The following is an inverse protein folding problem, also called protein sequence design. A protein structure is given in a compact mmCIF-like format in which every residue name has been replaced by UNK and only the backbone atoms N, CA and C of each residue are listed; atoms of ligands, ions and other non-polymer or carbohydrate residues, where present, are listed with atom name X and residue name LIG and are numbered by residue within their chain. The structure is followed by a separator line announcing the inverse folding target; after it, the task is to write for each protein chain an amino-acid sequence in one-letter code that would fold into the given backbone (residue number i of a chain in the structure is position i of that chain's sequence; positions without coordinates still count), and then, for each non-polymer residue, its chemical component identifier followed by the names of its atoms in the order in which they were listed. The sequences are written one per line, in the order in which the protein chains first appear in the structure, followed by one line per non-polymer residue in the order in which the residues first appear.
data_IF_749909328342
#
_entry.id   IF_749909328342
#
_cell.length_a   1.000
_cell.length_b   1.000
_cell.length_c   1.000
_cell.angle_alpha   90.00
_cell.angle_beta   90.00
_cell.angle_gamma   90.00
#
_symmetry.space_group_name_H-M   'P 1'
#
loop_
_entity.id
_entity.type
_entity.pdbx_description
1 polymer ?
#
# COMPACT_ATOMS: atom_id res chain seq x y z
N UNK A 1 -3.42 -2.10 21.01
CA UNK A 1 -2.30 -2.29 21.01
C UNK A 1 -1.36 -2.58 19.85
N UNK A 2 -1.64 -4.48 19.44
CA UNK A 2 -1.03 -4.63 18.14
C UNK A 2 -1.49 -3.74 17.02
N UNK A 3 -2.63 -3.04 16.47
CA UNK A 3 -3.03 -1.89 15.55
C UNK A 3 -1.68 -0.89 15.59
N UNK A 4 -2.14 -0.55 16.90
CA UNK A 4 -1.53 0.56 17.51
C UNK A 4 0.12 0.17 16.77
N UNK A 5 0.85 -0.81 17.20
CA UNK A 5 2.59 -1.03 17.05
C UNK A 5 2.54 -1.16 15.68
N UNK A 6 1.64 -1.68 14.57
CA UNK A 6 1.47 -2.34 13.30
C UNK A 6 1.70 -0.20 12.35
N UNK A 7 0.79 0.20 13.38
CA UNK A 7 0.66 1.89 12.50
C UNK A 7 1.89 2.26 12.74
N UNK A 8 2.17 2.86 14.26
CA UNK A 8 3.66 3.19 14.43
C UNK A 8 4.53 2.95 14.10
N UNK A 9 4.72 1.86 14.05
CA UNK A 9 6.04 1.34 13.90
C UNK A 9 6.48 0.98 12.57
N UNK A 10 5.49 0.41 11.91
CA UNK A 10 5.49 0.08 10.34
C UNK A 10 5.47 0.89 9.24
N UNK A 11 4.20 1.29 9.65
CA UNK A 11 3.62 2.88 8.82
C UNK A 11 4.73 4.06 8.49
N UNK A 12 4.92 4.25 10.17
CA UNK A 12 5.24 5.59 9.89
C UNK A 12 6.87 5.67 10.17
N UNK A 13 7.16 4.60 11.40
CA UNK A 13 9.32 4.47 12.09
C UNK A 13 9.88 4.33 11.06
N UNK A 14 8.93 3.33 10.37
CA UNK A 14 10.04 2.44 9.13
C UNK A 14 10.02 3.03 7.71
N UNK A 15 8.92 3.71 7.10
CA UNK A 15 9.03 4.62 6.39
C UNK A 15 9.75 6.06 6.22
N UNK A 16 9.31 6.87 7.31
CA UNK A 16 10.10 8.23 7.29
C UNK A 16 11.77 8.09 7.82
N UNK A 17 12.03 6.65 9.10
CA UNK A 17 12.88 6.70 9.62
C UNK A 17 13.90 6.18 8.30
N UNK A 18 13.79 4.98 6.89
CA UNK A 18 14.95 4.87 6.07
C UNK A 18 14.52 5.79 5.18
N UNK A 19 14.12 6.80 4.61
CA UNK A 19 14.12 8.61 4.06
C UNK A 19 15.18 9.19 4.66
N UNK A 20 14.59 9.39 6.32
CA UNK A 20 15.64 10.50 6.89
C UNK A 20 17.29 9.75 6.95
N UNK A 21 17.41 8.76 6.71
CA UNK A 21 18.58 7.79 6.71
C UNK A 21 19.30 8.10 5.43
N UNK A 22 18.64 7.76 4.58
CA UNK A 22 19.06 8.23 3.28
C UNK A 22 19.57 9.45 2.68
N UNK A 23 18.69 10.55 3.54
CA UNK A 23 19.18 11.82 2.93
C UNK A 23 20.78 12.13 3.88
N UNK A 24 20.15 11.77 5.05
CA UNK A 24 21.40 12.03 6.05
C UNK A 24 22.74 11.30 5.33
N UNK A 25 23.12 9.57 5.10
CA UNK A 25 23.65 8.68 4.67
C UNK A 25 24.90 10.21 3.15
N UNK A 26 23.31 10.42 2.11
CA UNK A 26 23.82 10.85 1.44
C UNK A 26 24.27 12.52 1.45
N UNK A 27 24.65 13.14 2.46
CA UNK A 27 25.15 14.45 2.99
C UNK A 27 24.35 15.52 2.17
N UNK A 28 23.00 15.22 2.93
CA UNK A 28 22.24 16.28 1.59
C UNK A 28 21.88 17.49 2.50
N UNK A 29 21.60 18.75 2.19
CA UNK A 29 22.01 20.01 3.46
C UNK A 29 20.31 19.44 4.19
N UNK A 30 20.34 20.09 5.27
CA UNK A 30 19.15 20.14 6.56
C UNK A 30 17.59 21.00 5.34
N UNK A 31 17.86 22.24 4.93
CA UNK A 31 16.72 22.70 4.08
C UNK A 31 16.31 21.42 2.83
N UNK A 32 16.81 20.73 2.56
CA UNK A 32 16.42 19.75 1.48
C UNK A 32 15.58 18.55 2.25
N UNK A 33 16.22 18.12 3.83
CA UNK A 33 15.52 17.67 4.98
C UNK A 33 14.33 17.82 5.31
N UNK A 34 14.24 18.92 5.14
CA UNK A 34 13.03 19.58 5.97
C UNK A 34 11.95 20.46 5.33
N UNK A 35 12.35 20.15 3.57
CA UNK A 35 11.44 21.31 2.70
C UNK A 35 10.17 20.71 2.11
N UNK A 36 10.78 19.85 1.24
CA UNK A 36 9.40 18.97 0.52
C UNK A 36 9.79 17.20 0.47
N UNK A 37 8.75 16.55 1.57
CA UNK A 37 8.40 15.27 0.93
C UNK A 37 8.06 15.42 -0.82
N UNK A 38 8.69 14.36 -1.55
CA UNK A 38 8.44 14.44 -3.13
C UNK A 38 7.08 13.75 -2.98
N UNK A 39 5.65 14.39 -4.42
CA UNK A 39 5.29 13.60 -4.69
C UNK A 39 5.23 12.14 -4.41
N UNK A 40 6.11 11.41 -4.75
CA UNK A 40 5.98 10.08 -4.65
C UNK A 40 6.41 9.53 -3.28
N UNK A 41 7.28 10.53 -2.50
CA UNK A 41 7.36 9.78 -0.95
C UNK A 41 6.22 9.54 -0.16
N UNK A 42 5.16 11.26 -0.34
CA UNK A 42 3.94 11.57 0.03
C UNK A 42 2.96 10.61 -0.69
N UNK A 43 2.82 9.67 -1.28
CA UNK A 43 2.07 8.93 -2.17
C UNK A 43 2.81 7.51 -1.31
N UNK A 44 3.70 7.18 -1.63
CA UNK A 44 4.03 5.81 -0.80
C UNK A 44 3.68 5.55 0.55
N UNK A 45 3.89 7.04 1.54
CA UNK A 45 3.96 6.92 2.72
C UNK A 45 2.45 6.51 2.73
N UNK A 46 1.47 7.48 2.44
CA UNK A 46 0.34 7.37 2.45
C UNK A 46 -0.37 5.97 1.51
N UNK A 47 -0.08 4.92 0.45
CA UNK A 47 -0.29 4.21 0.72
C UNK A 47 -0.08 3.19 1.28
N UNK A 48 1.36 2.93 1.86
CA UNK A 48 1.44 2.20 2.61
C UNK A 48 0.61 2.03 3.82
N UNK A 49 0.20 3.87 4.59
CA UNK A 49 0.19 3.58 5.49
C UNK A 49 -2.08 2.65 5.64
N UNK A 50 -2.38 3.42 4.05
CA UNK A 50 -3.94 2.79 4.18
C UNK A 50 -4.00 1.38 4.09
N UNK A 51 -2.70 0.42 3.28
CA UNK A 51 -2.16 -1.27 3.17
C UNK A 51 -2.19 -1.54 4.72
N UNK A 52 -1.25 -0.73 6.03
CA UNK A 52 -1.42 -1.01 7.35
C UNK A 52 -2.36 -1.14 8.06
N UNK A 53 -3.65 -0.06 7.85
CA UNK A 53 -4.96 -0.11 7.94
C UNK A 53 -5.32 -1.18 7.84
N UNK A 54 -5.92 -1.73 6.31
CA UNK A 54 -6.15 -2.79 6.15
C UNK A 54 -5.52 -4.30 6.62
N UNK A 55 -4.50 -4.17 7.09
CA UNK A 55 -4.04 -5.32 7.52
C UNK A 55 -4.45 -5.75 8.91
N UNK A 56 -4.74 -4.27 9.97
CA UNK A 56 -5.23 -4.42 11.23
C UNK A 56 -6.61 -4.74 11.11
N UNK A 57 -7.31 -4.23 10.20
CA UNK A 57 -8.59 -4.34 10.18
C UNK A 57 -8.50 -6.17 9.70
N UNK A 58 -8.00 -6.77 8.79
CA UNK A 58 -8.11 -8.22 8.31
C UNK A 58 -7.68 -8.98 9.41
N UNK A 59 -6.43 -8.73 10.49
CA UNK A 59 -6.41 -9.98 11.82
C UNK A 59 -7.66 -9.82 12.76
N UNK A 60 -8.53 -8.48 12.68
CA UNK A 60 -9.63 -8.77 13.61
C UNK A 60 -10.76 -9.97 12.81
N UNK A 61 -10.66 -10.24 11.61
CA UNK A 61 -11.68 -10.77 10.58
C UNK A 61 -11.98 -12.05 11.11
N UNK A 62 -10.55 -13.11 11.20
CA UNK A 62 -10.72 -14.75 12.01
C UNK A 62 -11.09 -14.42 12.86
N UNK A 63 -10.90 -13.86 13.89
CA UNK A 63 -10.71 -13.61 15.35
C UNK A 63 -11.86 -13.03 15.55
N UNK A 64 -13.06 -13.22 15.29
CA UNK A 64 -14.07 -12.13 15.25
C UNK A 64 -15.01 -13.32 16.67
N UNK A 65 -14.83 -14.41 16.57
CA UNK A 65 -15.70 -15.04 17.68
C UNK A 65 -15.28 -15.27 19.07
N UNK A 66 -13.86 -15.07 18.86
CA UNK A 66 -12.72 -14.52 19.90
C UNK A 66 -13.30 -13.66 20.76
N UNK A 67 -13.33 -12.60 19.45
CA UNK A 67 -13.40 -11.20 20.71
C UNK A 67 -14.50 -10.85 20.95
N UNK A 68 -15.40 -11.44 20.06
CA UNK A 68 -17.10 -11.41 21.25
C UNK A 68 -16.98 -12.08 22.24
N UNK A 69 -16.34 -13.39 22.33
CA UNK A 69 -16.63 -14.12 23.79
C UNK A 69 -15.47 -13.91 25.08
N UNK A 70 -14.86 -12.77 24.43
CA UNK A 70 -14.60 -11.78 25.84
C UNK A 70 -14.64 -10.47 25.52
N UNK A 71 -15.52 -10.52 25.51
CA UNK A 71 -16.71 -8.97 25.48
C UNK A 71 -15.22 -7.63 24.78
N UNK A 72 -14.43 -8.16 24.08
CA UNK A 72 -13.94 -6.74 22.71
C UNK A 72 -14.73 -7.00 21.78
N UNK A 73 -15.12 -5.41 21.87
CA UNK A 73 -16.45 -5.01 20.53
C UNK A 73 -15.61 -4.59 19.47
N UNK A 74 -14.62 -5.53 19.09
CA UNK A 74 -14.12 -4.49 17.32
C UNK A 74 -14.99 -4.54 16.06
N UNK A 75 -14.92 -3.76 15.20
CA UNK A 75 -15.35 -3.52 14.07
C UNK A 75 -16.08 -4.65 13.68
N UNK A 76 -14.86 -6.15 13.23
CA UNK A 76 -15.60 -7.09 12.93
C UNK A 76 -16.55 -7.24 14.04
N UNK A 77 -16.66 -7.33 14.92
CA UNK A 77 -17.74 -8.16 15.84
C UNK A 77 -19.59 -7.19 15.98
N UNK A 78 -19.02 -5.78 15.40
CA UNK A 78 -20.28 -5.33 15.37
C UNK A 78 -20.91 -5.37 13.68
N UNK A 79 -19.69 -5.08 13.24
CA UNK A 79 -20.83 -5.38 11.48
C UNK A 79 -20.69 -6.83 11.27
N UNK A 80 -20.21 -7.52 11.57
CA UNK A 80 -19.82 -9.03 11.14
C UNK A 80 -18.72 -8.91 10.32
N UNK A 81 -18.07 -10.35 10.48
CA UNK A 81 -16.62 -10.71 9.59
C UNK A 81 -16.63 -10.42 8.13
N UNK A 82 -17.90 -11.13 7.62
CA UNK A 82 -18.48 -11.01 5.86
C UNK A 82 -18.31 -9.48 5.29
N UNK A 83 -18.74 -8.88 6.20
CA UNK A 83 -18.91 -7.03 5.32
C UNK A 83 -17.56 -6.45 5.79
N UNK A 84 -17.13 -6.71 7.29
CA UNK A 84 -15.49 -6.45 7.51
C UNK A 84 -14.42 -6.83 6.34
N UNK A 85 -14.40 -7.99 5.70
CA UNK A 85 -14.24 -8.68 5.16
C UNK A 85 -13.94 -7.77 3.61
N UNK A 86 -15.00 -8.27 3.31
CA UNK A 86 -15.47 -7.58 1.65
C UNK A 86 -14.71 -5.91 1.67
N UNK A 87 -15.28 -5.12 2.40
CA UNK A 87 -14.97 -3.72 3.31
C UNK A 87 -13.15 -3.75 2.91
N UNK A 88 -12.26 -4.63 3.06
CA UNK A 88 -11.02 -4.86 3.31
C UNK A 88 -9.98 -5.03 1.83
N UNK A 89 -11.15 -6.05 0.82
CA UNK A 89 -11.02 -5.95 -0.59
C UNK A 89 -11.50 -4.68 -1.32
N UNK A 90 -12.23 -4.02 -0.97
CA UNK A 90 -12.93 -3.10 -1.85
C UNK A 90 -11.56 -1.95 -1.32
N UNK A 91 -11.54 -1.62 -0.28
CA UNK A 91 -10.25 -0.44 -0.08
C UNK A 91 -8.67 -0.67 -0.66
N UNK A 92 -8.32 -2.05 -0.54
CA UNK A 92 -7.28 -2.66 -0.80
C UNK A 92 -7.35 -2.71 -2.39
N UNK A 93 -8.45 -2.74 -3.52
CA UNK A 93 -8.62 -2.47 -4.73
C UNK A 93 -8.85 -0.92 -5.08
N UNK A 94 -9.39 -0.34 -4.33
CA UNK A 94 -9.37 1.21 -4.56
C UNK A 94 -7.80 1.82 -4.47
N UNK A 95 -7.09 1.01 -3.39
CA UNK A 95 -5.92 1.34 -3.31
C UNK A 95 -5.01 0.93 -4.68
N UNK A 96 -4.93 -0.03 -4.91
CA UNK A 96 -4.20 0.10 -6.25
C UNK A 96 -4.66 0.37 -7.69
N UNK A 97 -6.32 0.64 -7.36
CA UNK A 97 -6.34 1.64 -8.51
C UNK A 97 -6.04 3.05 -8.28
N UNK A 98 -5.67 3.67 -6.89
CA UNK A 98 -5.03 4.91 -6.47
C UNK A 98 -3.74 4.99 -7.42
N UNK A 99 -2.85 3.82 -6.93
CA UNK A 99 -1.44 3.48 -7.50
C UNK A 99 -1.22 3.73 -9.08
N UNK A 100 -2.53 3.08 -9.82
CA UNK A 100 -2.71 3.40 -11.15
C UNK A 100 -2.46 4.96 -11.62
N UNK A 101 -3.70 5.54 -10.93
CA UNK A 101 -4.32 6.45 -11.17
C UNK A 101 -2.64 7.74 -11.04
N UNK A 102 -1.85 7.01 -9.83
CA UNK A 102 -0.55 8.34 -9.44
C UNK A 102 0.34 8.13 -10.62
N UNK A 103 0.49 6.56 -11.04
CA UNK A 103 1.54 6.70 -12.02
C UNK A 103 1.45 7.19 -13.16
N UNK A 104 0.10 7.01 -13.84
CA UNK A 104 -0.58 7.53 -14.78
C UNK A 104 -0.13 9.20 -14.72
N UNK A 105 -0.46 9.89 -13.54
CA UNK A 105 -0.82 11.13 -13.38
C UNK A 105 1.04 11.74 -13.56
N UNK A 106 1.85 11.08 -12.79
CA UNK A 106 3.37 11.38 -12.44
C UNK A 106 3.79 11.02 -14.00
N UNK A 107 3.54 10.14 -14.57
CA UNK A 107 4.04 9.88 -16.23
C UNK A 107 4.23 11.35 -17.05
N UNK A 108 2.45 11.57 -16.97
CA UNK A 108 1.94 12.77 -17.44
C UNK A 108 2.81 13.92 -17.09
N UNK A 109 3.23 14.50 -15.99
CA UNK A 109 3.61 15.56 -15.16
C UNK A 109 4.93 15.37 -15.91
N UNK A 110 5.85 14.62 -15.76
CA UNK A 110 7.12 14.10 -16.48
C UNK A 110 7.62 14.21 -17.88
N UNK A 111 6.55 14.08 -18.93
CA UNK A 111 6.64 14.21 -20.01
C UNK A 111 5.96 15.55 -20.90
N UNK A 112 5.92 16.54 -19.76
CA UNK A 112 4.96 17.82 -20.36
C UNK A 112 5.74 18.85 -19.78
N UNK A 113 5.87 19.45 -20.91
CA UNK A 113 6.53 21.71 -20.48
C UNK A 113 7.92 21.33 -20.02
N UNK A 114 8.69 22.02 -19.55
CA UNK A 114 10.03 22.06 -19.33
C UNK A 114 10.79 21.23 -18.14
N UNK A 115 9.64 19.95 -18.02
CA UNK A 115 10.56 18.90 -17.31
C UNK A 115 11.21 17.96 -18.22
N UNK A 116 10.55 18.01 -19.59
CA UNK A 116 11.04 16.45 -20.31
C UNK A 116 12.32 17.17 -20.92
N UNK A 117 13.40 18.40 -20.62
CA UNK A 117 15.09 18.40 -20.77
C UNK A 117 15.68 17.37 -19.29
N UNK A 118 14.61 17.64 -18.50
CA UNK A 118 15.73 17.02 -16.85
C UNK A 118 15.01 15.01 -17.20
N UNK A 119 14.37 15.14 -18.07
CA UNK A 119 13.90 13.35 -18.05
C UNK A 119 15.02 12.67 -18.76
N UNK A 120 15.89 13.45 -19.17
CA UNK A 120 17.01 12.35 -20.18
C UNK A 120 17.86 11.90 -18.98
N UNK A 121 18.08 11.45 -17.58
CA UNK A 121 18.80 11.11 -16.84
C UNK A 121 17.60 10.25 -16.49
N UNK A 122 16.91 10.60 -17.16
CA UNK A 122 15.66 9.04 -16.03
C UNK A 122 15.13 8.02 -17.58
N UNK A 123 16.17 7.88 -18.26
CA UNK A 123 15.91 7.10 -19.02
C UNK A 123 15.16 7.66 -20.74
N UNK A 124 14.33 9.24 -20.73
CA UNK A 124 13.92 9.94 -21.53
C UNK A 124 12.58 9.14 -21.47
N UNK A 125 11.69 9.90 -22.24
CA UNK A 125 10.26 9.23 -22.20
C UNK A 125 9.99 8.04 -22.66
N UNK A 126 10.61 7.25 -23.36
CA UNK A 126 10.05 5.83 -23.74
C UNK A 126 9.94 4.91 -22.21
N UNK A 127 11.60 5.73 -21.35
CA UNK A 127 11.40 4.43 -20.15
C UNK A 127 10.66 5.11 -19.09
N UNK A 128 10.15 6.53 -18.90
CA UNK A 128 9.07 6.75 -18.22
C UNK A 128 8.22 6.63 -18.41
N UNK A 129 7.63 5.60 -20.11
CA UNK A 129 5.88 5.31 -20.15
C UNK A 129 6.50 3.66 -19.70
N UNK A 130 7.77 2.73 -20.09
CA UNK A 130 7.97 1.93 -19.88
C UNK A 130 7.83 1.18 -18.27
N UNK A 131 8.26 2.31 -17.45
CA UNK A 131 8.41 2.09 -15.68
C UNK A 131 6.91 1.97 -15.59
N UNK A 132 6.11 3.30 -15.62
CA UNK A 132 4.78 3.14 -15.79
C UNK A 132 3.57 2.47 -16.01
N UNK A 133 4.01 1.72 -17.36
CA UNK A 133 3.25 0.57 -17.59
C UNK A 133 3.66 -0.80 -16.94
N UNK A 134 4.72 -1.14 -16.55
CA UNK A 134 5.01 -1.76 -15.36
C UNK A 134 4.58 -2.09 -14.13
N UNK A 135 4.67 -0.45 -13.75
CA UNK A 135 3.88 -0.09 -12.26
C UNK A 135 2.41 -0.29 -12.56
N UNK A 136 1.71 0.27 -13.66
CA UNK A 136 0.00 -0.20 -13.82
C UNK A 136 -0.27 -1.81 -13.94
N UNK A 137 0.82 -2.32 -14.46
CA UNK A 137 0.59 -4.07 -15.15
C UNK A 137 0.34 -4.63 -13.31
N UNK A 138 1.97 -4.77 -12.73
CA UNK A 138 1.80 -4.77 -11.53
C UNK A 138 0.38 -4.81 -10.63
N UNK A 139 0.11 -3.31 -10.59
CA UNK A 139 -0.66 -3.32 -9.29
C UNK A 139 -1.95 -3.71 -10.00
N UNK A 140 -2.42 -3.77 -11.35
CA UNK A 140 -3.64 -4.48 -11.64
C UNK A 140 -3.78 -5.88 -11.72
N UNK A 141 -2.67 -6.66 -11.86
CA UNK A 141 -1.90 -7.81 -11.80
C UNK A 141 -2.23 -8.15 -10.20
N UNK A 142 -1.71 -7.39 -8.94
CA UNK A 142 -2.22 -7.86 -7.34
C UNK A 142 -3.67 -8.08 -7.27
N UNK A 143 -4.40 -6.61 -7.75
CA UNK A 143 -5.65 -6.68 -7.89
C UNK A 143 -6.68 -7.27 -8.12
N UNK A 144 -5.81 -8.06 -9.23
CA UNK A 144 -6.74 -8.95 -10.12
C UNK A 144 -6.74 -10.91 -9.20
N UNK A 145 -5.19 -10.70 -8.70
CA UNK A 145 -4.77 -11.57 -7.66
C UNK A 145 -5.41 -11.95 -6.42
N UNK A 146 -5.53 -10.30 -5.57
CA UNK A 146 -6.69 -10.26 -4.73
C UNK A 146 -7.73 -10.58 -4.82
N UNK A 147 -8.31 -10.07 -5.82
CA UNK A 147 -10.18 -10.18 -6.17
C UNK A 147 -10.36 -11.87 -6.83
N UNK A 148 -9.55 -12.43 -7.59
CA UNK A 148 -9.75 -14.41 -7.84
C UNK A 148 -9.04 -14.97 -6.19
N UNK A 149 -8.58 -14.72 -5.39
CA UNK A 149 -8.44 -14.91 -3.64
C UNK A 149 -9.68 -14.94 -3.02
N UNK A 150 -9.91 -13.56 -3.20
CA UNK A 150 -11.09 -13.14 -2.43
C UNK A 150 -12.41 -13.79 -2.56
N UNK A 151 -12.81 -13.79 -3.32
CA UNK A 151 -14.16 -14.93 -4.37
C UNK A 151 -14.42 -16.36 -3.65
N UNK A 152 -12.98 -16.92 -3.43
CA UNK A 152 -12.76 -18.29 -3.23
C UNK A 152 -13.01 -18.39 -1.52
N UNK A 153 -12.97 -17.19 -0.50
CA UNK A 153 -13.05 -17.22 0.52
C UNK A 153 -14.49 -17.73 1.57
N UNK A 154 -15.15 -18.94 2.25
CA UNK A 154 -16.05 -18.90 3.06
C UNK A 154 -15.52 -17.74 4.39
N UNK A 155 -16.09 -17.05 4.38
CA UNK A 155 -16.58 -16.01 5.64
C UNK A 155 -16.72 -16.78 6.62
N UNK A 156 -16.82 -17.39 7.25
CA UNK A 156 -17.49 -18.21 8.17
C UNK A 156 -16.38 -19.37 8.52
N UNK A 157 -15.74 -19.54 7.93
CA UNK A 157 -14.81 -20.35 8.14
C UNK A 157 -13.42 -20.01 8.56
N UNK A 158 -12.88 -19.77 9.83
CA UNK A 158 -11.76 -18.68 10.23
C UNK A 158 -10.38 -19.33 9.38
N UNK A 159 -10.21 -20.92 9.10
CA UNK A 159 -8.88 -20.81 8.41
C UNK A 159 -9.12 -20.70 6.88
N UNK A 160 -10.07 -20.12 5.84
CA UNK A 160 -10.04 -19.12 4.93
C UNK A 160 -9.66 -18.29 4.92
N UNK A 161 -10.51 -17.38 6.18
CA UNK A 161 -10.33 -15.90 6.53
C UNK A 161 -8.42 -15.76 6.53
N UNK A 162 -8.07 -16.67 7.86
CA UNK A 162 -6.58 -16.86 8.19
C UNK A 162 -5.91 -16.63 7.18
N UNK A 163 -6.13 -17.55 6.28
CA UNK A 163 -5.38 -17.84 4.84
C UNK A 163 -5.26 -16.50 4.29
N UNK A 164 -6.74 -16.45 3.67
CA UNK A 164 -6.36 -15.02 3.12
C UNK A 164 -5.71 -13.80 3.29
N UNK A 165 -5.84 -13.72 4.93
CA UNK A 165 -4.98 -12.93 5.92
C UNK A 165 -3.76 -13.20 5.60
N UNK A 166 -3.03 -13.90 5.41
CA UNK A 166 -1.80 -14.28 5.28
C UNK A 166 -0.81 -13.63 3.60
N UNK A 167 -2.26 -13.96 3.16
CA UNK A 167 -1.95 -13.66 1.67
C UNK A 167 -2.27 -12.51 1.72
N UNK A 168 -2.82 -11.56 1.98
CA UNK A 168 -2.73 -9.81 2.01
C UNK A 168 -1.59 -9.40 2.43
N UNK A 169 -0.88 -10.10 3.37
CA UNK A 169 0.53 -9.88 3.80
C UNK A 169 1.46 -10.24 2.65
N UNK A 170 1.72 -11.15 1.63
CA UNK A 170 2.47 -11.48 0.64
C UNK A 170 2.11 -10.42 -0.53
N UNK A 171 0.82 -10.07 -0.82
CA UNK A 171 0.92 -8.89 -1.46
C UNK A 171 1.56 -7.69 -1.07
N UNK A 172 1.17 -7.51 0.69
CA UNK A 172 2.14 -5.98 1.14
C UNK A 172 3.63 -5.51 0.58
N UNK A 173 4.04 -7.02 0.67
CA UNK A 173 5.67 -7.46 0.73
C UNK A 173 5.84 -7.53 -0.63
N UNK A 174 5.04 -7.50 -1.22
CA UNK A 174 5.24 -7.72 -3.11
C UNK A 174 5.21 -6.46 -3.60
N UNK A 175 4.57 -5.24 -2.94
CA UNK A 175 4.55 -3.98 -2.90
C UNK A 175 5.95 -2.81 -3.04
N UNK A 176 6.76 -3.50 -2.25
CA UNK A 176 8.05 -2.93 -2.17
C UNK A 176 9.32 -3.13 -3.34
N UNK A 177 8.76 -4.13 -4.54
CA UNK A 177 9.46 -4.71 -5.59
C UNK A 177 8.66 -3.69 -6.73
N UNK A 178 7.18 -3.06 -6.56
CA UNK A 178 6.25 -2.18 -7.79
C UNK A 178 6.68 -0.32 -6.93
N UNK A 179 6.76 -0.31 -5.76
CA UNK A 179 6.88 0.78 -5.36
C UNK A 179 8.15 1.79 -5.90
N UNK A 180 8.87 1.26 -6.32
CA UNK A 180 10.36 2.45 -6.91
C UNK A 180 9.68 2.08 -8.63
N UNK A 181 8.67 1.70 -9.00
CA UNK A 181 8.37 1.82 -9.90
C UNK A 181 7.18 3.25 -10.12
N UNK A 182 6.91 3.49 -8.93
CA UNK A 182 6.35 4.50 -8.86
C UNK A 182 6.78 5.64 -9.06
N UNK A 183 6.57 6.85 -9.87
CA UNK A 183 7.67 8.08 -10.18
C UNK A 183 7.26 8.90 -9.71
#
# INVERSE_FOLDING_TARGET
MAAGCILGVRALAVQLGFYFHMLQALGLPATLQAGSLTPAVKFTVGFMLLFSVVIALFKDVPDSKGDSRAGVRTLTVRLGPTKVFWACIWILTAAYGGACAYSLWAALSHTSGAAAAASAAAGGAAGIWARTAASIAGHLGMAALLWQRAKKVNTERRQDLADCYMYVWKLFYAEYILIPLLL
#
